data_IF_004631657082
#
_entry.id   IF_004631657082
#
_cell.length_a   1.000
_cell.length_b   1.000
_cell.length_c   1.000
_cell.angle_alpha   90.00
_cell.angle_beta   90.00
_cell.angle_gamma   90.00
#
_symmetry.space_group_name_H-M   'P 1'
#
loop_
_entity.id
_entity.type
_entity.pdbx_description
1 polymer ?
#
# COMPACT_ATOMS: atom_id res chain seq x y z
N UNK A 1 -19.49 -29.25 2.77
CA UNK A 1 -19.26 -29.45 3.92
C UNK A 1 -19.35 -27.78 3.88
N UNK A 2 -19.55 -27.50 5.54
CA UNK A 2 -20.32 -25.88 5.55
C UNK A 2 -18.66 -25.35 5.73
N UNK A 3 -18.60 -24.25 5.15
CA UNK A 3 -16.89 -23.43 5.46
C UNK A 3 -17.35 -22.15 6.81
N UNK A 4 -18.43 -22.59 7.22
CA UNK A 4 -18.72 -21.40 8.20
C UNK A 4 -18.50 -22.38 9.41
N UNK A 5 -17.86 -22.09 10.27
CA UNK A 5 -17.29 -22.73 11.84
C UNK A 5 -18.00 -22.39 12.84
N UNK A 6 -18.88 -23.40 12.92
CA UNK A 6 -19.93 -23.20 14.19
C UNK A 6 -19.68 -22.60 15.92
N UNK A 7 -18.54 -22.81 15.95
CA UNK A 7 -17.64 -22.54 17.32
C UNK A 7 -16.73 -22.14 16.91
N UNK A 8 -16.43 -20.35 17.42
CA UNK A 8 -15.26 -19.84 17.74
C UNK A 8 -14.58 -19.11 18.81
N UNK A 9 -13.74 -19.67 19.70
CA UNK A 9 -13.54 -19.04 21.21
C UNK A 9 -11.94 -19.20 21.16
N UNK A 10 -11.23 -18.23 20.22
CA UNK A 10 -9.78 -18.12 20.11
C UNK A 10 -9.29 -17.53 21.80
N UNK A 11 -9.70 -17.45 23.22
CA UNK A 11 -9.42 -16.88 24.04
C UNK A 11 -9.83 -18.46 25.16
N UNK A 12 -10.27 -19.56 24.80
CA UNK A 12 -10.35 -20.76 25.70
C UNK A 12 -9.09 -21.30 25.03
N UNK A 13 -8.10 -21.28 25.97
CA UNK A 13 -6.79 -22.07 25.77
C UNK A 13 -7.09 -23.21 25.25
N UNK A 14 -8.05 -24.39 26.02
CA UNK A 14 -7.79 -25.44 25.31
C UNK A 14 -7.99 -25.51 23.90
N UNK A 15 -9.66 -24.95 23.66
CA UNK A 15 -9.79 -24.61 22.08
C UNK A 15 -8.71 -24.61 21.34
N UNK A 16 -7.44 -23.23 21.89
CA UNK A 16 -7.20 -22.56 20.94
C UNK A 16 -5.75 -23.45 21.11
N UNK A 17 -5.81 -24.58 21.63
CA UNK A 17 -4.32 -25.42 21.54
C UNK A 17 -4.78 -26.68 20.80
N UNK A 18 -6.14 -27.46 20.86
CA UNK A 18 -6.77 -28.40 20.16
C UNK A 18 -6.77 -28.13 18.71
N UNK A 19 -7.74 -26.75 18.12
CA UNK A 19 -7.75 -26.93 16.93
C UNK A 19 -7.87 -25.04 16.58
N UNK A 20 -7.68 -24.28 17.32
CA UNK A 20 -8.14 -22.87 17.27
C UNK A 20 -6.57 -22.24 16.32
N UNK A 21 -6.02 -22.58 16.55
CA UNK A 21 -4.12 -22.46 16.12
C UNK A 21 -3.41 -22.80 15.40
N UNK A 22 -4.26 -24.10 14.74
CA UNK A 22 -4.03 -24.76 13.61
C UNK A 22 -4.95 -23.94 12.08
N UNK A 23 -6.32 -23.04 12.52
CA UNK A 23 -7.06 -22.94 11.87
C UNK A 23 -6.42 -21.32 11.46
N UNK A 24 -6.48 -20.61 12.80
CA UNK A 24 -5.95 -19.24 12.83
C UNK A 24 -4.41 -19.19 11.61
N UNK A 25 -3.32 -20.16 12.39
CA UNK A 25 -2.53 -19.86 11.27
C UNK A 25 -2.39 -19.90 10.23
N UNK A 26 -3.32 -21.21 9.50
CA UNK A 26 -3.15 -21.31 8.09
C UNK A 26 -4.08 -20.14 7.06
N UNK A 27 -4.87 -19.61 8.63
CA UNK A 27 -5.47 -18.66 7.69
C UNK A 27 -4.68 -17.28 7.96
N UNK A 28 -3.60 -16.76 8.80
CA UNK A 28 -2.82 -15.87 8.55
C UNK A 28 -1.99 -16.39 7.39
N UNK A 29 -1.22 -17.17 7.33
CA UNK A 29 -0.03 -17.56 5.88
C UNK A 29 -1.45 -17.63 4.81
N UNK A 30 -2.21 -18.25 4.15
CA UNK A 30 -2.88 -17.95 3.12
C UNK A 30 -3.61 -16.49 3.00
N UNK A 31 -3.95 -15.54 3.74
CA UNK A 31 -4.17 -14.47 3.77
C UNK A 31 -3.02 -13.14 4.00
N UNK A 32 -1.66 -13.40 4.15
CA UNK A 32 -0.64 -12.69 3.60
C UNK A 32 0.21 -12.84 2.71
N UNK A 33 -0.24 -14.28 1.96
CA UNK A 33 0.46 -14.28 0.78
C UNK A 33 -0.49 -13.93 -0.42
N UNK A 34 -1.74 -13.59 -0.13
CA UNK A 34 -2.83 -13.08 -0.70
C UNK A 34 -2.40 -11.54 -0.93
N UNK A 35 -2.72 -11.23 0.24
CA UNK A 35 -2.31 -9.57 0.47
C UNK A 35 -1.05 -8.96 0.05
N UNK A 36 0.04 -9.75 0.13
CA UNK A 36 1.47 -9.43 -0.74
C UNK A 36 1.05 -9.13 -2.42
N UNK A 37 0.25 -10.42 -3.05
CA UNK A 37 -0.02 -10.73 -4.33
C UNK A 37 -0.88 -9.32 -4.73
N UNK A 38 -1.77 -9.10 -3.90
CA UNK A 38 -2.75 -7.61 -3.73
C UNK A 38 -2.07 -6.55 -3.64
N UNK A 39 -1.08 -6.29 -3.15
CA UNK A 39 -0.51 -5.14 -3.32
C UNK A 39 0.67 -5.07 -4.25
N UNK A 40 1.74 -5.91 -4.52
CA UNK A 40 2.04 -6.45 -6.12
C UNK A 40 1.27 -5.57 -7.46
N UNK A 41 -0.44 -6.29 -6.69
CA UNK A 41 -1.00 -6.11 -8.66
C UNK A 41 -1.28 -4.57 -8.49
N UNK A 42 -1.70 -4.03 -7.09
CA UNK A 42 -1.84 -2.39 -6.83
C UNK A 42 -0.78 -1.64 -7.19
N UNK A 43 0.41 -1.87 -7.19
CA UNK A 43 1.42 -0.97 -7.67
C UNK A 43 2.59 -1.21 -8.52
N UNK A 44 1.76 -2.54 -9.45
CA UNK A 44 2.39 -3.05 -10.71
C UNK A 44 2.08 -1.99 -11.69
N UNK A 45 0.82 -1.17 -11.58
CA UNK A 45 1.25 -0.30 -12.52
C UNK A 45 1.40 0.97 -12.62
N UNK A 46 2.55 1.66 -11.73
CA UNK A 46 3.65 2.48 -11.30
C UNK A 46 4.98 2.04 -12.23
N UNK A 47 5.09 0.86 -11.98
CA UNK A 47 6.27 0.19 -12.40
C UNK A 47 5.58 0.40 -14.36
N UNK A 48 4.52 -0.28 -14.61
CA UNK A 48 4.26 -0.37 -16.51
C UNK A 48 4.42 1.09 -17.49
N UNK A 49 3.64 1.94 -16.05
CA UNK A 49 3.35 3.34 -16.74
C UNK A 49 4.63 4.00 -17.00
N UNK A 50 5.47 4.25 -16.55
CA UNK A 50 7.16 4.46 -16.64
C UNK A 50 7.72 3.81 -18.10
N UNK A 51 7.29 2.94 -18.45
CA UNK A 51 7.78 2.09 -19.68
C UNK A 51 6.91 2.43 -20.91
N UNK A 52 5.62 3.00 -20.72
CA UNK A 52 4.38 3.13 -21.90
C UNK A 52 5.43 3.90 -22.85
N UNK A 53 5.86 5.04 -22.57
CA UNK A 53 6.66 5.91 -23.76
C UNK A 53 7.53 5.69 -24.47
N UNK A 54 8.52 4.62 -23.71
CA UNK A 54 9.33 3.67 -24.12
C UNK A 54 9.10 3.12 -25.49
N UNK A 55 7.87 2.57 -25.73
CA UNK A 55 7.35 1.11 -26.41
C UNK A 55 6.24 1.66 -27.90
N UNK A 56 6.86 3.41 -27.64
CA UNK A 56 5.69 4.01 -28.72
C UNK A 56 4.16 4.57 -28.35
N UNK A 57 3.54 4.54 -27.07
CA UNK A 57 2.68 4.99 -26.26
C UNK A 57 3.00 6.58 -26.07
N UNK A 58 2.16 7.33 -27.10
CA UNK A 58 2.63 8.95 -26.52
C UNK A 58 1.90 9.39 -25.42
N UNK A 59 1.50 9.24 -24.71
CA UNK A 59 1.02 9.69 -23.23
C UNK A 59 1.98 11.08 -23.01
N UNK A 60 1.64 11.87 -22.97
CA UNK A 60 1.78 13.41 -21.97
C UNK A 60 2.06 12.82 -20.24
N UNK A 61 3.36 13.77 -19.92
CA UNK A 61 3.56 13.29 -18.52
C UNK A 61 2.01 13.24 -17.52
N UNK A 62 1.40 14.72 -18.01
CA UNK A 62 0.60 14.54 -16.93
C UNK A 62 -0.36 13.32 -17.23
N UNK A 63 -0.65 12.79 -18.33
CA UNK A 63 -1.63 11.72 -18.49
C UNK A 63 -0.67 10.47 -17.71
N UNK A 64 0.45 10.29 -17.47
CA UNK A 64 1.03 9.20 -17.62
C UNK A 64 0.95 9.30 -15.88
N UNK A 65 0.96 10.37 -14.97
CA UNK A 65 0.51 10.88 -12.94
C UNK A 65 -1.05 10.37 -13.38
N UNK A 66 -1.60 10.33 -14.14
CA UNK A 66 -3.02 10.05 -13.90
C UNK A 66 -3.39 8.81 -13.63
N UNK A 67 -2.49 7.59 -15.11
CA UNK A 67 -2.47 6.62 -14.98
C UNK A 67 -2.23 5.94 -13.55
N UNK A 68 -1.31 6.85 -13.27
CA UNK A 68 -0.55 5.90 -11.99
C UNK A 68 -1.23 5.77 -10.99
N UNK A 69 -2.38 7.16 -10.55
CA UNK A 69 -3.04 7.95 -10.06
C UNK A 69 -4.37 6.74 -9.85
N UNK A 70 -4.47 6.44 -11.08
CA UNK A 70 -6.27 5.52 -10.60
C UNK A 70 -6.03 4.24 -9.91
N UNK A 71 -4.99 3.25 -9.79
CA UNK A 71 -5.06 2.57 -9.25
C UNK A 71 -5.43 2.80 -7.47
N UNK A 72 -4.70 3.85 -7.35
CA UNK A 72 -4.93 4.69 -5.43
C UNK A 72 -6.66 5.18 -5.31
N UNK A 73 -7.22 5.70 -6.31
CA UNK A 73 -8.13 5.75 -6.05
C UNK A 73 -9.61 4.90 -6.00
N UNK A 74 -9.25 3.83 -6.75
CA UNK A 74 -10.03 2.91 -6.63
C UNK A 74 -9.78 1.67 -5.52
N UNK A 75 -8.43 1.82 -5.03
CA UNK A 75 -7.91 0.98 -4.03
C UNK A 75 -8.69 1.87 -2.92
N UNK A 76 -8.75 3.01 -2.64
CA UNK A 76 -9.19 4.34 -1.35
C UNK A 76 -10.48 3.53 -1.43
N UNK A 77 -11.48 3.74 -2.17
CA UNK A 77 -12.88 3.58 -2.38
C UNK A 77 -13.20 1.77 -2.19
N UNK A 78 -12.35 0.95 -2.90
CA UNK A 78 -12.63 0.06 -2.61
C UNK A 78 -12.13 -0.66 -0.70
N UNK A 79 -11.34 0.13 -0.81
CA UNK A 79 -11.32 -0.43 1.03
C UNK A 79 -12.51 0.28 2.03
N UNK A 80 -13.39 0.88 1.72
CA UNK A 80 -14.53 1.74 2.36
C UNK A 80 -15.48 0.23 2.10
N UNK A 81 -15.35 0.06 1.01
CA UNK A 81 -16.53 -1.46 0.55
C UNK A 81 -15.96 -2.68 1.20
N UNK A 82 -14.85 -3.11 1.65
CA UNK A 82 -14.36 -3.92 1.52
C UNK A 82 -14.23 -4.69 2.95
N UNK A 83 -13.86 -3.10 4.00
CA UNK A 83 -14.61 -2.98 5.23
C UNK A 83 -15.62 -4.10 5.75
N UNK A 84 -17.00 -4.23 4.93
CA UNK A 84 -17.54 -4.60 5.35
C UNK A 84 -18.65 -6.41 4.95
N UNK A 85 -17.58 -6.63 3.81
CA UNK A 85 -17.45 -7.82 2.78
C UNK A 85 -16.97 -8.98 3.85
N UNK A 86 -16.68 -9.58 5.04
CA UNK A 86 -16.00 -10.44 5.59
C UNK A 86 -17.21 -10.57 6.58
N UNK A 87 -17.79 -9.93 7.07
CA UNK A 87 -19.03 -10.26 8.49
C UNK A 87 -20.50 -10.99 7.17
N UNK A 88 -20.24 -10.49 6.16
CA UNK A 88 -21.24 -10.79 5.07
C UNK A 88 -21.22 -12.20 4.08
N UNK A 89 -20.15 -12.42 3.63
CA UNK A 89 -19.63 -13.20 2.74
C UNK A 89 -18.64 -14.23 3.17
N UNK A 90 -18.14 -13.90 4.19
CA UNK A 90 -16.83 -14.67 5.16
C UNK A 90 -15.44 -14.66 4.44
N UNK A 91 -14.76 -15.09 5.23
CA UNK A 91 -12.85 -14.75 4.70
C UNK A 91 -12.88 -15.52 3.93
N UNK A 92 -13.42 -16.88 3.39
CA UNK A 92 -12.95 -17.85 2.12
C UNK A 92 -13.66 -17.10 1.32
N UNK A 93 -14.67 -17.03 1.08
CA UNK A 93 -15.21 -16.30 -0.20
C UNK A 93 -14.47 -15.11 -0.61
N UNK A 94 -14.62 -14.12 0.01
CA UNK A 94 -13.62 -12.94 0.08
C UNK A 94 -12.51 -13.06 -0.32
N UNK A 95 -11.87 -13.60 0.10
CA UNK A 95 -9.91 -13.74 -0.38
C UNK A 95 -10.22 -14.55 -1.35
N UNK A 96 -10.83 -15.52 -1.61
CA UNK A 96 -10.48 -16.46 -3.07
C UNK A 96 -11.36 -15.22 -4.11
N UNK A 97 -11.90 -14.73 -3.86
CA UNK A 97 -12.84 -14.23 -5.31
C UNK A 97 -12.08 -13.24 -5.48
N UNK A 98 -11.46 -12.41 -4.29
CA UNK A 98 -10.75 -11.13 -4.61
C UNK A 98 -9.31 -11.66 -5.47
N UNK A 99 -8.62 -12.47 -5.06
CA UNK A 99 -7.82 -13.19 -6.03
C UNK A 99 -7.99 -13.45 -7.32
N UNK A 100 -9.39 -14.14 -7.09
CA UNK A 100 -9.23 -14.46 -9.29
C UNK A 100 -9.64 -13.22 -9.81
N UNK A 101 -10.45 -12.18 -9.31
CA UNK A 101 -10.88 -11.18 -9.76
C UNK A 101 -9.68 -10.28 -10.31
N UNK A 102 -8.30 -10.11 -9.67
CA UNK A 102 -7.40 -9.65 -9.89
C UNK A 102 -6.75 -9.78 -11.13
N UNK A 103 -6.98 -11.69 -11.53
CA UNK A 103 -6.58 -11.86 -13.35
C UNK A 103 -7.03 -11.48 -14.12
N UNK A 104 -8.18 -10.53 -14.01
CA UNK A 104 -8.84 -9.82 -15.18
C UNK A 104 -8.50 -8.65 -15.57
N UNK A 105 -8.01 -7.43 -14.85
CA UNK A 105 -6.90 -6.45 -15.52
C UNK A 105 -5.70 -6.68 -15.29
N UNK A 106 -5.51 -8.05 -15.12
CA UNK A 106 -3.74 -8.41 -15.35
C UNK A 106 -3.69 -9.08 -17.42
N UNK A 107 -4.54 -9.85 -17.05
CA UNK A 107 -4.81 -10.13 -18.54
C UNK A 107 -4.89 -8.98 -19.25
N UNK A 108 -6.16 -8.11 -18.90
CA UNK A 108 -5.77 -7.11 -19.76
C UNK A 108 -5.06 -6.26 -20.20
N UNK A 109 -4.11 -5.72 -19.00
CA UNK A 109 -2.99 -4.95 -19.21
C UNK A 109 -1.66 -5.44 -19.83
N UNK A 110 -1.54 -6.92 -19.78
CA UNK A 110 -0.83 -7.74 -20.32
C UNK A 110 -0.69 -7.73 -21.91
N UNK A 111 -2.21 -8.14 -22.55
CA UNK A 111 -2.97 -7.61 -24.03
C UNK A 111 -2.46 -6.61 -24.28
N UNK A 112 -3.14 -5.21 -23.48
CA UNK A 112 -2.84 -3.81 -24.15
C UNK A 112 -1.54 -3.25 -24.34
N UNK A 113 -0.66 -3.88 -23.36
CA UNK A 113 0.51 -3.47 -23.61
C UNK A 113 1.31 -3.79 -24.72
N UNK A 114 0.95 -5.19 -25.41
CA UNK A 114 1.07 -5.81 -26.77
C UNK A 114 0.51 -4.86 -28.08
N UNK A 115 -0.63 -4.11 -27.46
CA UNK A 115 -0.86 -3.39 -29.03
C UNK A 115 -1.06 -2.04 -28.89
N UNK A 116 -0.17 -1.68 -29.58
CA UNK A 116 0.17 0.15 -29.96
C UNK A 116 -1.20 0.88 -30.28
N UNK A 117 -2.65 -0.34 -30.50
CA UNK A 117 -3.56 0.69 -30.97
C UNK A 117 -4.59 0.65 -29.19
N UNK A 118 -4.41 0.25 -28.62
CA UNK A 118 -4.37 0.70 -27.53
C UNK A 118 -4.53 2.02 -26.67
N UNK A 119 -6.12 2.64 -26.51
CA UNK A 119 -6.46 3.70 -25.85
C UNK A 119 -6.14 4.18 -24.69
N UNK A 120 -5.98 5.30 -24.44
CA UNK A 120 -5.39 6.02 -22.75
C UNK A 120 -6.88 5.64 -22.27
N UNK A 121 -8.02 5.98 -22.83
CA UNK A 121 -9.12 5.21 -21.68
C UNK A 121 -9.19 3.61 -21.38
N UNK A 122 -8.81 3.00 -22.11
CA UNK A 122 -8.68 1.82 -21.56
C UNK A 122 -7.26 1.02 -20.54
N UNK A 123 -6.51 1.91 -20.95
CA UNK A 123 -5.51 1.79 -19.59
C UNK A 123 -6.36 2.54 -18.35
N UNK A 124 -6.52 3.57 -18.90
CA UNK A 124 -7.54 4.52 -17.17
C UNK A 124 -8.30 2.76 -16.81
N UNK A 125 -8.96 2.82 -17.27
CA UNK A 125 -10.46 1.47 -17.06
C UNK A 125 -8.83 0.19 -16.06
N UNK A 126 -8.11 0.02 -17.00
CA UNK A 126 -7.32 -0.81 -16.14
C UNK A 126 -7.17 -0.39 -14.94
N UNK A 127 -5.82 0.47 -14.98
CA UNK A 127 -5.56 1.09 -13.50
C UNK A 127 -6.77 1.17 -12.55
N UNK A 128 -7.50 1.74 -13.11
CA UNK A 128 -8.64 1.23 -12.30
C UNK A 128 -9.01 -0.10 -11.63
N UNK A 129 -9.30 -0.94 -12.64
CA UNK A 129 -9.42 -2.13 -11.73
C UNK A 129 -8.33 -3.04 -10.64
N UNK A 130 -7.00 -2.76 -11.08
CA UNK A 130 -5.88 -2.80 -10.58
C UNK A 130 -5.89 -2.67 -9.04
N UNK A 131 -6.95 -1.19 -8.73
CA UNK A 131 -7.07 -0.69 -7.70
C UNK A 131 -7.84 -2.38 -6.82
N UNK A 132 -8.40 -2.97 -7.42
CA UNK A 132 -9.30 -4.15 -6.47
C UNK A 132 -7.78 -4.86 -5.36
N UNK A 133 -6.80 -4.70 -5.98
CA UNK A 133 -5.60 -5.33 -5.03
C UNK A 133 -5.29 -4.05 -3.73
N UNK A 134 -5.64 -3.01 -3.87
CA UNK A 134 -5.53 -1.60 -2.77
C UNK A 134 -6.68 -2.48 -1.63
N UNK A 135 -7.69 -2.51 -2.44
CA UNK A 135 -8.96 -2.85 -1.59
C UNK A 135 -8.97 -3.85 -0.42
N UNK A 136 -7.69 -5.17 -0.50
CA UNK A 136 -8.00 -6.07 0.17
C UNK A 136 -7.60 -6.03 1.83
N UNK A 137 -6.75 -5.29 1.77
CA UNK A 137 -6.43 -4.85 3.55
C UNK A 137 -7.44 -4.65 4.23
N UNK A 138 -8.43 -3.77 4.00
CA UNK A 138 -9.66 -3.43 4.59
C UNK A 138 -10.77 -4.80 5.23
N UNK A 139 -10.38 -6.00 4.20
CA UNK A 139 -11.04 -7.25 4.61
C UNK A 139 -10.81 -8.28 5.36
N UNK A 140 -8.87 -8.47 4.48
CA UNK A 140 -7.78 -9.20 5.33
C UNK A 140 -7.17 -8.96 6.65
N UNK A 141 -7.30 -7.77 7.20
CA UNK A 141 -6.87 -7.38 8.22
C UNK A 141 -7.59 -7.61 9.32
N UNK A 142 -9.17 -7.31 9.41
CA UNK A 142 -10.17 -7.67 10.05
C UNK A 142 -10.22 -9.21 10.24
N UNK A 143 -10.06 -9.94 9.38
CA UNK A 143 -10.66 -11.32 9.30
C UNK A 143 -9.51 -12.04 10.29
N UNK A 144 -8.03 -11.67 10.38
CA UNK A 144 -6.93 -11.71 10.86
C UNK A 144 -7.33 -11.90 12.36
N UNK A 145 -7.15 -11.05 12.52
CA UNK A 145 -8.27 -10.04 13.90
C UNK A 145 -8.96 -10.72 14.81
N UNK A 146 -9.86 -11.87 13.74
CA UNK A 146 -11.12 -12.12 14.25
C UNK A 146 -10.82 -13.94 14.90
N UNK A 147 -9.34 -14.03 13.93
CA UNK A 147 -9.01 -15.79 14.17
C UNK A 147 -8.47 -15.73 15.18
N UNK A 148 -7.25 -14.82 15.61
CA UNK A 148 -6.38 -14.75 17.08
C UNK A 148 -6.81 -14.09 18.45
N UNK A 149 -6.41 -14.52 19.00
CA UNK A 149 -6.77 -14.18 20.84
C UNK A 149 -6.11 -13.07 20.83
N UNK A 150 -6.89 -12.29 21.70
CA UNK A 150 -6.03 -10.89 21.68
C UNK A 150 -4.32 -10.69 22.10
N UNK A 151 -4.10 -11.76 22.83
CA UNK A 151 -2.52 -11.52 23.27
C UNK A 151 -1.64 -11.66 22.27
N UNK A 152 -2.11 -12.14 20.84
CA UNK A 152 -1.54 -12.39 19.54
C UNK A 152 -1.74 -12.31 18.40
N UNK A 153 -3.19 -11.08 18.80
CA UNK A 153 -3.93 -10.79 17.33
C UNK A 153 -2.90 -9.50 16.79
N UNK A 154 -1.82 -8.59 17.59
CA UNK A 154 -0.94 -7.54 17.30
C UNK A 154 0.04 -8.26 16.71
N UNK A 155 0.64 -9.04 16.95
CA UNK A 155 1.53 -9.63 16.33
C UNK A 155 1.22 -10.86 14.90
N UNK A 156 -0.01 -11.16 14.74
CA UNK A 156 -0.69 -11.56 13.65
C UNK A 156 -0.66 -10.65 12.62
N UNK A 157 -1.38 -9.34 13.09
CA UNK A 157 -1.79 -7.89 11.95
C UNK A 157 -0.26 -7.81 12.01
N UNK A 158 0.53 -7.67 12.54
CA UNK A 158 1.83 -7.28 12.60
C UNK A 158 2.85 -7.94 11.50
N UNK A 159 2.78 -9.47 11.20
CA UNK A 159 2.89 -10.28 10.07
C UNK A 159 2.33 -9.90 9.03
N UNK A 160 1.09 -9.45 9.39
CA UNK A 160 0.28 -9.85 7.72
C UNK A 160 0.28 -8.38 7.27
N UNK A 161 0.66 -7.55 7.84
CA UNK A 161 0.53 -5.94 7.21
C UNK A 161 2.10 -5.40 6.67
N UNK A 162 3.10 -6.27 7.68
CA UNK A 162 4.61 -6.04 6.77
C UNK A 162 4.66 -6.73 6.17
N UNK A 163 4.31 -7.69 6.05
CA UNK A 163 4.66 -8.92 4.80
C UNK A 163 3.94 -8.71 3.63
N UNK A 164 2.62 -7.82 3.90
CA UNK A 164 1.87 -7.77 2.63
C UNK A 164 2.32 -6.59 2.16
N UNK A 165 2.84 -5.49 2.74
CA UNK A 165 3.82 -4.04 2.03
C UNK A 165 5.16 -4.62 1.45
N UNK A 166 5.98 -6.01 1.31
CA UNK A 166 6.30 -6.44 1.06
C UNK A 166 6.27 -6.84 -0.97
N UNK A 167 5.11 -6.78 -1.41
CA UNK A 167 4.17 -6.97 -2.39
C UNK A 167 4.63 -5.81 -3.33
N UNK A 168 4.45 -4.56 -2.91
CA UNK A 168 4.84 -2.92 -3.04
C UNK A 168 6.21 -3.36 -4.01
N UNK A 169 7.14 -3.45 -2.97
CA UNK A 169 8.82 -3.69 -2.98
C UNK A 169 9.20 -5.21 -4.26
N UNK A 170 8.45 -6.15 -4.01
CA UNK A 170 8.00 -7.05 -4.59
C UNK A 170 8.10 -6.78 -6.25
N UNK A 171 6.86 -6.50 -6.92
CA UNK A 171 6.73 -6.18 -7.81
C UNK A 171 7.77 -5.16 -8.87
N UNK A 172 7.85 -4.20 -7.75
CA UNK A 172 9.03 -2.66 -8.42
C UNK A 172 10.41 -3.91 -8.83
N UNK A 173 10.58 -4.44 -8.11
CA UNK A 173 12.10 -5.08 -7.59
C UNK A 173 12.07 -6.35 -9.18
N UNK A 174 10.92 -7.14 -9.68
CA UNK A 174 10.75 -7.87 -10.34
C UNK A 174 10.61 -7.43 -11.95
N UNK A 175 9.84 -6.16 -11.73
CA UNK A 175 9.54 -5.77 -13.23
C UNK A 175 10.40 -5.34 -14.13
N UNK A 176 11.88 -4.39 -13.74
CA UNK A 176 12.79 -4.83 -14.82
C UNK A 176 13.71 -6.08 -15.04
N UNK A 177 13.41 -7.18 -14.36
CA UNK A 177 14.21 -8.60 -14.48
C UNK A 177 13.21 -8.93 -15.55
N UNK A 178 12.23 -8.60 -15.23
CA UNK A 178 10.91 -9.87 -16.02
C UNK A 178 10.49 -9.09 -17.46
N UNK A 179 11.01 -7.98 -17.79
CA UNK A 179 10.91 -7.30 -18.93
C UNK A 179 11.77 -7.55 -20.08
N UNK A 180 13.36 -8.02 -19.47
CA UNK A 180 14.27 -8.12 -20.48
C UNK A 180 14.39 -10.34 -20.42
N UNK A 181 13.01 -10.91 -20.17
CA UNK A 181 12.93 -11.89 -20.47
C UNK A 181 12.01 -12.19 -21.54
N UNK A 182 12.14 -13.46 -22.71
CA UNK A 182 10.88 -13.84 -23.13
C UNK A 182 10.15 -14.79 -22.42
N UNK A 183 9.78 -14.48 -21.52
CA UNK A 183 8.62 -15.34 -20.61
C UNK A 183 7.20 -16.13 -21.38
N UNK A 184 6.91 -15.11 -21.67
CA UNK A 184 5.12 -15.08 -22.30
C UNK A 184 5.49 -15.25 -24.05
N UNK A 185 6.61 -14.82 -24.51
CA UNK A 185 6.80 -14.18 -26.22
C UNK A 185 5.65 -15.17 -27.12
N UNK A 186 5.53 -16.70 -26.46
CA UNK A 186 4.40 -17.19 -27.12
C UNK A 186 2.90 -16.65 -27.68
N UNK A 187 3.00 -15.68 -26.74
CA UNK A 187 1.36 -15.14 -27.04
C UNK A 187 1.66 -14.24 -27.90
N UNK A 188 2.69 -13.82 -28.70
CA UNK A 188 3.41 -12.69 -29.45
C UNK A 188 3.77 -11.66 -28.97
N UNK A 189 4.19 -11.41 -27.78
CA UNK A 189 4.92 -10.38 -26.96
C UNK A 189 5.75 -9.68 -27.49
N UNK A 190 6.62 -8.49 -26.92
CA UNK A 190 8.16 -8.20 -27.21
C UNK A 190 7.69 -7.12 -28.39
N UNK A 191 7.49 -5.76 -27.17
CA UNK A 191 7.69 -4.30 -27.96
C UNK A 191 9.47 -3.67 -28.02
N UNK A 192 9.25 -3.11 -28.94
CA UNK A 192 10.77 -2.68 -29.29
C UNK A 192 10.43 -1.29 -28.47
N UNK A 193 11.92 -1.25 -27.80
CA UNK A 193 12.11 0.55 -27.61
C UNK A 193 12.61 1.31 -28.49
N UNK A 194 11.97 2.41 -28.74
CA UNK A 194 12.26 3.55 -29.81
C UNK A 194 13.43 3.99 -29.80
N UNK A 195 14.15 4.14 -28.62
CA UNK A 195 15.45 4.91 -28.47
C UNK A 195 16.69 3.92 -29.00
N UNK A 196 16.42 2.63 -28.27
CA UNK A 196 17.66 1.78 -28.57
C UNK A 196 17.46 0.12 -29.55
N UNK A 197 16.38 0.62 -29.99
CA UNK A 197 15.88 -0.55 -30.50
C UNK A 197 15.89 -2.54 -30.19
N UNK A 198 16.30 -2.14 -28.61
CA UNK A 198 16.01 -3.41 -27.85
C UNK A 198 14.66 -3.97 -27.86
N UNK A 199 14.34 -5.08 -28.12
CA UNK A 199 12.94 -5.88 -27.46
C UNK A 199 12.82 -5.46 -25.91
N UNK A 200 12.20 -5.65 -25.67
CA UNK A 200 11.82 -5.56 -24.10
C UNK A 200 10.42 -6.40 -24.30
N UNK A 201 9.84 -7.16 -23.16
CA UNK A 201 8.76 -7.94 -22.69
C UNK A 201 7.74 -7.38 -21.96
N UNK A 202 7.31 -6.04 -21.87
CA UNK A 202 6.14 -5.40 -20.62
C UNK A 202 5.05 -6.34 -20.32
N UNK A 203 4.72 -7.20 -21.44
CA UNK A 203 3.31 -7.77 -21.04
C UNK A 203 3.97 -8.84 -19.59
N UNK A 204 5.37 -9.14 -19.39
CA UNK A 204 4.87 -10.00 -18.54
C UNK A 204 5.10 -9.72 -16.93
N UNK A 205 5.59 -8.18 -17.36
CA UNK A 205 5.06 -7.87 -15.34
C UNK A 205 3.77 -7.95 -15.07
N UNK A 206 2.78 -7.80 -15.91
CA UNK A 206 1.49 -8.39 -15.39
C UNK A 206 1.35 -9.96 -15.92
N UNK A 207 1.32 -10.56 -16.58
CA UNK A 207 1.18 -12.48 -16.72
C UNK A 207 2.01 -12.98 -15.59
N UNK A 208 3.24 -12.77 -15.39
CA UNK A 208 3.68 -13.85 -13.80
C UNK A 208 2.94 -13.87 -13.02
N UNK A 209 1.97 -12.64 -12.64
CA UNK A 209 0.97 -12.41 -11.20
C UNK A 209 -0.04 -13.83 -11.50
N UNK A 210 0.06 -13.86 -13.15
CA UNK A 210 -1.77 -14.60 -13.30
C UNK A 210 -1.89 -16.26 -12.53
N UNK A 211 -0.69 -16.88 -12.84
CA UNK A 211 -0.70 -18.12 -12.05
C UNK A 211 -0.36 -18.23 -10.91
N UNK A 212 0.29 -17.00 -10.24
CA UNK A 212 0.23 -17.41 -8.57
C UNK A 212 -0.60 -16.87 -7.43
N UNK A 213 -1.98 -16.09 -8.88
CA UNK A 213 -3.28 -15.46 -8.28
C UNK A 213 -4.09 -16.69 -8.26
N UNK A 214 -3.95 -17.46 -9.38
CA UNK A 214 -4.81 -18.56 -9.13
C UNK A 214 -4.69 -19.43 -8.47
N UNK A 215 -3.32 -19.71 -8.35
CA UNK A 215 -2.92 -20.82 -7.27
C UNK A 215 -3.68 -20.28 -6.33
N UNK A 216 -3.11 -19.20 -5.12
CA UNK A 216 -3.91 -18.57 -4.17
C UNK A 216 -5.29 -18.31 -3.94
N UNK A 217 -6.31 -18.26 -4.55
CA UNK A 217 -7.38 -18.29 -5.27
C UNK A 217 -7.69 -19.42 -4.96
N UNK A 218 -7.72 -20.93 -5.52
CA UNK A 218 -7.75 -21.79 -5.40
C UNK A 218 -7.29 -22.35 -3.96
N UNK A 219 -6.20 -22.15 -3.59
CA UNK A 219 -5.66 -22.87 -2.11
C UNK A 219 -6.44 -21.97 -0.61
N UNK A 220 -7.45 -21.17 -1.09
CA UNK A 220 -8.11 -20.24 -0.06
C UNK A 220 -9.81 -20.36 0.00
N UNK A 221 -9.34 -21.03 -1.41
CA UNK A 221 -11.17 -21.31 -1.59
C UNK A 221 -11.44 -22.78 -0.89
N UNK A 222 -10.54 -23.81 -1.29
CA UNK A 222 -10.22 -24.99 -0.84
C UNK A 222 -10.16 -24.99 0.55
N UNK A 223 -9.25 -24.41 1.38
CA UNK A 223 -8.19 -24.47 2.69
C UNK A 223 -9.41 -23.47 3.71
N UNK A 224 -9.51 -21.97 3.41
CA UNK A 224 -10.75 -21.06 4.40
C UNK A 224 -11.76 -21.34 5.19
N UNK A 225 -11.61 -21.26 6.19
CA UNK A 225 -13.02 -20.92 6.85
C UNK A 225 -13.38 -19.83 7.53
N UNK A 226 -14.98 -19.51 7.05
CA UNK A 226 -15.59 -18.45 8.01
C UNK A 226 -15.77 -18.02 9.41
N UNK A 227 -15.70 -17.24 10.19
CA UNK A 227 -16.02 -16.94 11.43
C UNK A 227 -17.67 -16.30 11.11
N UNK A 228 -19.09 -16.94 11.86
CA UNK A 228 -19.99 -16.22 11.96
C UNK A 228 -19.61 -14.90 12.80
N UNK A 229 -19.70 -13.92 12.04
CA UNK A 229 -19.18 -12.68 12.32
C UNK A 229 -20.61 -11.89 12.65
N UNK A 230 -21.84 -11.43 13.16
CA UNK A 230 -22.62 -10.34 13.47
C UNK A 230 -22.03 -8.95 13.32
N UNK A 231 -21.82 -8.76 12.86
CA UNK A 231 -22.09 -6.79 13.09
C UNK A 231 -23.12 -6.18 12.02
N UNK A 232 -24.18 -5.25 12.41
CA UNK A 232 -24.96 -4.66 11.82
C UNK A 232 -23.66 -3.38 11.68
N UNK A 233 -23.96 -2.75 9.70
CA UNK A 233 -23.76 -1.63 9.16
C UNK A 233 -23.63 -0.55 10.47
N UNK A 234 -24.74 -0.13 11.04
CA UNK A 234 -24.96 0.75 11.50
C UNK A 234 -24.26 0.80 12.70
N UNK A 235 -24.04 0.31 13.26
CA UNK A 235 -22.81 0.03 14.68
C UNK A 235 -21.71 0.20 14.22
N UNK A 236 -21.21 -0.03 13.24
CA UNK A 236 -19.90 0.28 12.85
C UNK A 236 -19.25 1.87 12.25
N UNK A 237 -20.61 2.64 12.07
CA UNK A 237 -20.50 4.13 12.42
C UNK A 237 -20.35 4.63 13.38
N UNK A 238 -20.44 4.52 14.39
CA UNK A 238 -20.55 5.11 15.59
C UNK A 238 -18.75 5.47 15.77
N UNK A 239 -17.85 4.86 14.96
CA UNK A 239 -16.54 5.86 14.95
C UNK A 239 -16.37 6.81 15.18
N UNK A 240 -17.34 7.53 13.94
CA UNK A 240 -17.27 8.77 13.01
C UNK A 240 -17.72 9.77 14.50
N UNK A 241 -18.19 9.61 15.29
CA UNK A 241 -18.78 10.10 16.71
C UNK A 241 -17.39 10.65 17.94
N UNK A 242 -16.35 9.60 17.17
CA UNK A 242 -15.41 9.84 18.39
C UNK A 242 -13.97 10.99 17.64
N UNK A 243 -13.72 12.05 18.03
CA UNK A 243 -12.93 12.94 17.42
C UNK A 243 -11.50 12.25 17.40
N UNK A 244 -11.38 11.24 18.45
CA UNK A 244 -10.13 10.24 17.92
C UNK A 244 -9.47 9.36 17.05
N UNK A 245 -11.51 9.06 16.31
CA UNK A 245 -11.17 8.40 15.05
C UNK A 245 -10.19 9.61 13.44
N UNK A 246 -10.38 10.96 13.66
CA UNK A 246 -9.88 11.86 13.30
C UNK A 246 -8.68 11.98 13.42
N UNK A 247 -8.27 12.46 14.50
CA UNK A 247 -6.79 12.51 14.98
C UNK A 247 -5.72 11.36 14.47
N UNK A 248 -6.39 10.09 14.63
CA UNK A 248 -5.83 8.68 14.17
C UNK A 248 -5.68 8.84 12.81
N UNK A 249 -6.93 9.04 11.65
CA UNK A 249 -7.05 9.22 10.39
C UNK A 249 -5.63 9.96 9.60
N UNK A 250 -5.74 11.48 10.09
CA UNK A 250 -4.28 12.35 10.10
C UNK A 250 -3.09 12.07 10.24
N UNK A 251 -2.73 11.08 11.10
CA UNK A 251 -1.38 9.81 11.59
C UNK A 251 -1.18 9.12 10.66
N UNK A 252 -1.96 8.32 9.98
CA UNK A 252 -1.89 7.63 9.94
C UNK A 252 -2.06 7.90 8.18
N UNK A 253 -2.54 8.88 7.50
CA UNK A 253 -2.37 9.61 6.61
C UNK A 253 -0.94 10.02 6.47
N UNK A 254 0.07 10.67 7.83
CA UNK A 254 1.42 10.75 7.34
C UNK A 254 2.24 9.73 7.49
N UNK A 255 1.57 8.71 7.91
CA UNK A 255 2.33 7.38 7.93
C UNK A 255 2.08 6.37 6.61
N UNK A 256 1.03 5.82 6.72
CA UNK A 256 0.82 4.65 5.31
C UNK A 256 0.91 5.87 4.15
N UNK A 257 -0.26 6.97 4.11
CA UNK A 257 -0.95 7.64 2.68
C UNK A 257 0.43 8.28 1.86
N UNK A 258 1.75 8.90 2.83
CA UNK A 258 3.27 9.28 2.31
C UNK A 258 3.48 8.03 1.47
N UNK A 259 4.00 6.74 2.56
CA UNK A 259 4.79 5.72 1.88
C UNK A 259 3.64 5.23 0.74
N UNK A 260 2.98 5.29 0.74
CA UNK A 260 1.82 4.76 -0.67
C UNK A 260 2.04 5.28 -1.73
N UNK A 261 1.56 6.75 -0.99
CA UNK A 261 1.86 8.29 -2.17
C UNK A 261 3.21 8.14 -3.00
N UNK A 262 4.20 8.28 -2.13
CA UNK A 262 6.10 7.94 -2.38
C UNK A 262 5.80 6.63 -3.53
N UNK A 263 5.38 5.89 -2.98
CA UNK A 263 5.76 4.64 -3.46
C UNK A 263 5.02 4.37 -5.25
N UNK A 264 4.15 4.76 -5.36
CA UNK A 264 3.33 4.75 -7.12
C UNK A 264 4.26 5.92 -7.34
N UNK A 265 4.70 7.06 -7.05
CA UNK A 265 4.90 8.24 -7.63
C UNK A 265 6.28 8.30 -8.07
N UNK A 266 7.28 7.82 -7.30
CA UNK A 266 8.58 7.74 -7.08
C UNK A 266 9.43 7.34 -8.32
N UNK A 267 8.55 6.03 -9.40
CA UNK A 267 9.02 6.11 -10.86
C UNK A 267 9.35 7.47 -11.27
N UNK A 268 7.93 7.84 -11.93
CA UNK A 268 7.35 8.93 -12.29
C UNK A 268 8.65 10.60 -11.87
N UNK A 269 8.57 10.68 -10.83
CA UNK A 269 9.45 11.46 -10.07
C UNK A 269 10.81 11.49 -10.79
N UNK A 270 11.50 10.04 -10.76
CA UNK A 270 12.78 10.39 -10.94
C UNK A 270 12.75 10.20 -12.73
N UNK A 271 11.86 10.42 -13.51
CA UNK A 271 11.86 10.02 -14.76
C UNK A 271 11.47 11.47 -15.53
N UNK A 272 11.38 12.06 -14.22
CA UNK A 272 10.36 13.29 -15.06
C UNK A 272 11.27 14.54 -14.06
N UNK A 273 12.35 14.40 -13.18
CA UNK A 273 13.00 15.09 -12.43
C UNK A 273 14.83 15.19 -13.06
N UNK A 274 15.04 13.56 -12.57
CA UNK A 274 16.55 13.09 -13.01
C UNK A 274 16.95 12.54 -14.47
N UNK A 275 15.50 12.16 -15.23
CA UNK A 275 16.34 11.24 -16.35
C UNK A 275 16.49 12.45 -17.39
N UNK A 276 16.14 13.66 -17.77
CA UNK A 276 16.44 14.33 -18.51
C UNK A 276 18.08 15.31 -18.30
N UNK A 277 18.47 15.22 -17.01
CA UNK A 277 19.27 15.58 -16.51
C UNK A 277 21.07 14.40 -16.85
N UNK A 278 20.04 13.07 -16.40
CA UNK A 278 21.43 12.32 -16.66
C UNK A 278 20.34 10.84 -17.45
N UNK A 279 20.37 10.66 -18.28
CA UNK A 279 19.48 9.91 -19.72
C UNK A 279 19.78 8.38 -19.24
N UNK A 280 21.17 8.11 -18.28
CA UNK A 280 21.30 6.58 -17.78
C UNK A 280 20.51 6.13 -16.82
N UNK A 281 19.81 7.06 -15.66
CA UNK A 281 19.24 6.88 -14.71
C UNK A 281 18.18 5.68 -14.98
N UNK A 282 17.80 4.55 -14.84
CA UNK A 282 16.73 4.18 -15.12
C UNK A 282 15.68 3.88 -13.77
N UNK A 283 14.62 4.45 -13.68
CA UNK A 283 13.91 4.48 -12.48
C UNK A 283 13.54 3.24 -11.72
N UNK A 284 13.16 2.36 -12.32
CA UNK A 284 12.81 1.37 -11.86
C UNK A 284 14.05 0.78 -10.96
N UNK A 285 15.28 0.89 -11.38
CA UNK A 285 16.63 0.12 -10.40
C UNK A 285 16.15 0.87 -9.06
N UNK A 286 16.00 1.93 -9.00
CA UNK A 286 15.60 2.71 -8.03
C UNK A 286 14.83 2.31 -6.77
N UNK A 287 13.28 2.41 -7.30
CA UNK A 287 12.02 2.07 -7.26
C UNK A 287 11.79 1.52 -5.82
N UNK A 288 12.11 0.10 -6.08
CA UNK A 288 12.24 -0.87 -4.79
C UNK A 288 12.42 -0.86 -3.88
N UNK A 289 13.58 0.07 -3.76
CA UNK A 289 14.33 0.40 -2.12
C UNK A 289 13.64 0.51 -1.04
N UNK A 290 12.72 2.33 -1.52
CA UNK A 290 11.38 2.80 -0.70
C UNK A 290 11.03 1.87 -0.02
N UNK A 291 9.87 1.10 -0.55
CA UNK A 291 8.80 -0.11 -0.06
C UNK A 291 9.68 -1.34 0.60
N UNK A 292 10.70 -1.67 0.29
CA UNK A 292 11.48 -2.60 1.03
C UNK A 292 11.98 -2.04 2.38
N UNK A 293 12.68 -0.87 2.69
CA UNK A 293 13.25 -0.27 3.46
C UNK A 293 11.64 -0.16 4.49
N UNK A 294 10.40 0.29 4.19
CA UNK A 294 9.41 1.16 4.33
C UNK A 294 8.87 -0.78 5.38
N UNK A 295 9.08 -1.62 4.53
CA UNK A 295 8.14 -2.81 5.39
C UNK A 295 9.48 -3.70 5.54
N UNK A 296 10.43 -3.33 5.79
CA UNK A 296 11.37 -4.16 6.64
C UNK A 296 10.92 -3.30 8.04
N UNK A 297 11.19 -2.13 7.72
CA UNK A 297 10.94 -1.26 9.21
C UNK A 297 9.66 -1.78 9.96
N UNK A 298 8.44 -1.95 9.48
CA UNK A 298 7.50 -1.90 9.86
C UNK A 298 7.85 -3.38 10.29
N UNK A 299 8.02 -4.66 10.18
CA UNK A 299 8.64 -5.80 10.79
C UNK A 299 9.21 -5.60 12.46
N UNK A 300 10.25 -4.39 12.05
CA UNK A 300 11.33 -4.74 12.93
C UNK A 300 11.06 -3.67 13.76
N UNK A 301 9.98 -2.75 13.77
CA UNK A 301 10.24 -1.92 14.86
C UNK A 301 8.45 -2.00 15.44
N UNK A 302 7.69 -3.23 14.72
CA UNK A 302 6.90 -3.43 15.83
C UNK A 302 6.89 -4.22 17.03
N UNK A 303 8.09 -4.89 17.73
CA UNK A 303 8.58 -4.95 19.23
C UNK A 303 8.95 -4.19 19.81
N UNK A 304 9.26 -2.94 18.97
CA UNK A 304 10.47 -1.73 19.52
C UNK A 304 9.31 -0.71 19.95
N UNK A 305 7.80 -0.66 19.23
CA UNK A 305 6.79 -0.16 19.81
C UNK A 305 6.31 -0.71 20.70
N UNK A 306 6.14 -2.08 20.91
CA UNK A 306 5.38 -2.70 22.22
C UNK A 306 6.36 -2.19 23.73
N UNK A 307 7.88 -2.26 23.27
CA UNK A 307 8.50 -1.65 24.62
C UNK A 307 8.48 -0.29 24.41
N UNK A 308 8.58 0.96 23.81
CA UNK A 308 8.21 2.14 24.24
C UNK A 308 7.31 2.72 23.83
N UNK A 309 6.04 2.19 23.10
CA UNK A 309 4.71 2.47 23.30
C UNK A 309 4.64 3.38 21.64
N UNK A 310 3.36 3.14 21.20
CA UNK A 310 3.14 3.85 19.55
C UNK A 310 3.32 5.09 19.72
N UNK A 311 2.75 5.94 20.75
CA UNK A 311 2.73 7.30 20.58
C UNK A 311 4.05 7.93 20.73
N UNK A 312 5.21 7.75 20.97
CA UNK A 312 6.29 8.22 21.59
C UNK A 312 6.97 8.17 19.58
N UNK A 313 7.15 6.98 19.37
CA UNK A 313 7.94 6.87 17.79
C UNK A 313 6.66 7.06 16.68
N UNK A 314 5.35 7.72 16.73
CA UNK A 314 4.77 8.24 16.08
C UNK A 314 5.28 9.24 15.99
N UNK A 315 5.54 10.14 17.31
CA UNK A 315 6.14 11.50 17.42
C UNK A 315 7.42 11.64 16.79
N UNK A 316 8.15 11.27 17.10
CA UNK A 316 9.84 10.81 16.58
C UNK A 316 9.50 10.61 15.06
N UNK A 317 8.69 9.97 14.46
CA UNK A 317 8.62 9.99 12.87
C UNK A 317 8.33 11.20 12.44
N UNK A 318 6.88 11.93 13.06
CA UNK A 318 6.37 12.87 12.62
C UNK A 318 7.51 13.82 12.59
N UNK A 319 8.73 13.95 13.47
CA UNK A 319 9.04 15.30 13.65
C UNK A 319 10.72 15.17 12.41
N UNK A 320 11.04 13.97 11.99
CA UNK A 320 11.81 13.26 11.41
C UNK A 320 11.74 13.62 10.13
N UNK A 321 10.29 13.57 9.72
CA UNK A 321 9.64 13.97 8.55
C UNK A 321 9.94 14.59 7.99
N UNK A 322 9.01 15.64 9.33
CA UNK A 322 8.56 17.42 8.80
C UNK A 322 10.27 17.54 8.28
N UNK A 323 11.63 17.50 9.08
CA UNK A 323 12.53 17.96 8.77
C UNK A 323 13.11 17.00 7.51
N UNK A 324 12.77 15.60 6.92
CA UNK A 324 13.53 15.27 5.79
C UNK A 324 12.47 16.23 4.76
N UNK A 325 11.30 16.37 4.71
CA UNK A 325 10.78 17.15 3.58
C UNK A 325 11.49 18.47 3.65
N UNK A 326 11.68 19.32 4.35
CA UNK A 326 12.06 20.37 4.66
C UNK A 326 13.45 20.49 3.75
N UNK A 327 14.37 19.78 4.28
CA UNK A 327 15.66 19.53 3.55
C UNK A 327 15.67 19.53 2.26
N UNK A 328 14.58 18.13 1.58
CA UNK A 328 14.30 17.92 0.26
C UNK A 328 13.86 19.00 -0.54
N UNK A 329 12.85 19.74 0.18
CA UNK A 329 12.79 20.88 -0.48
C UNK A 329 12.89 22.23 -0.66
N UNK A 330 14.39 22.83 0.98
CA UNK A 330 14.98 24.10 1.08
C UNK A 330 16.18 23.41 0.29
N UNK A 331 16.75 22.09 0.23
CA UNK A 331 18.11 21.51 -0.46
C UNK A 331 17.88 21.88 -1.94
N UNK A 332 16.67 22.45 -2.69
CA UNK A 332 16.40 22.23 -4.26
C UNK A 332 16.10 21.18 -4.72
N UNK A 333 15.81 19.65 -4.07
CA UNK A 333 16.11 18.62 -4.64
C UNK A 333 15.12 18.64 -5.57
N UNK A 334 13.67 19.05 -5.52
CA UNK A 334 12.47 18.92 -6.40
C UNK A 334 12.33 19.40 -7.33
N UNK A 335 13.62 20.43 -7.79
CA UNK A 335 13.98 21.28 -8.62
C UNK A 335 14.94 21.35 -9.27
N UNK A 336 15.98 19.69 -9.40
CA UNK A 336 17.10 20.05 -9.49
C UNK A 336 17.74 20.39 -11.18
N UNK A 337 19.22 21.13 -10.91
CA UNK A 337 19.84 21.42 -11.54
C UNK A 337 21.28 20.52 -12.48
N UNK A 338 21.33 19.81 -11.81
CA UNK A 338 22.75 18.89 -11.64
C UNK A 338 21.92 17.48 -11.49
N UNK A 339 22.49 16.47 -12.28
CA UNK A 339 22.16 15.24 -11.73
C UNK A 339 23.51 15.21 -10.46
N UNK A 340 24.35 15.39 -10.22
CA UNK A 340 25.24 15.28 -8.69
C UNK A 340 23.77 15.18 -7.85
N UNK A 341 22.43 15.79 -7.80
CA UNK A 341 22.00 15.91 -6.77
C UNK A 341 21.10 14.94 -6.38
N UNK A 342 21.23 14.22 -7.47
CA UNK A 342 20.30 12.38 -7.30
C UNK A 342 20.60 11.88 -6.29
N UNK A 343 21.91 11.44 -5.56
CA UNK A 343 22.05 10.61 -4.75
C UNK A 343 21.57 11.64 -3.33
N UNK A 344 21.84 12.60 -3.19
CA UNK A 344 21.16 12.95 -2.11
C UNK A 344 19.61 13.00 -2.04
N UNK A 345 18.76 13.23 -3.25
CA UNK A 345 17.68 13.13 -3.65
C UNK A 345 17.38 11.69 -3.03
N UNK A 346 17.89 10.90 -3.45
CA UNK A 346 17.55 9.05 -3.27
C UNK A 346 17.37 9.22 -2.01
N UNK A 347 18.83 9.63 -0.83
CA UNK A 347 18.71 9.32 0.37
C UNK A 347 17.94 10.09 1.45
N UNK A 348 17.55 11.25 1.02
CA UNK A 348 16.37 11.75 1.72
C UNK A 348 15.67 11.04 1.87
N UNK A 349 14.98 10.52 0.15
CA UNK A 349 13.16 9.76 0.31
C UNK A 349 13.76 8.66 0.91
N UNK A 350 14.82 7.66 0.96
CA UNK A 350 14.82 6.76 1.70
C UNK A 350 14.59 6.74 3.18
N UNK A 351 15.14 7.96 3.73
CA UNK A 351 15.04 8.26 4.97
C UNK A 351 13.91 8.36 5.26
N UNK A 352 12.76 9.14 4.47
CA UNK A 352 11.47 9.23 4.29
C UNK A 352 10.41 7.76 4.65
N UNK A 353 11.44 6.88 3.80
CA UNK A 353 10.47 5.64 3.45
C UNK A 353 10.84 5.09 5.20
N UNK A 354 12.44 4.70 5.48
CA UNK A 354 12.48 4.40 7.12
C UNK A 354 11.61 4.93 7.69
N UNK A 355 11.45 6.04 7.70
CA UNK A 355 10.36 6.45 8.81
C UNK A 355 8.80 6.46 8.82
N UNK A 356 8.84 6.37 7.55
CA UNK A 356 7.22 5.86 7.23
C UNK A 356 7.16 4.08 7.70
N UNK A 357 8.01 3.37 7.22
CA UNK A 357 8.13 1.99 8.19
C UNK A 357 7.84 2.24 9.51
N UNK A 358 8.89 2.55 10.27
CA UNK A 358 8.74 3.10 11.50
C UNK A 358 7.12 3.65 11.93
N UNK A 359 6.47 4.49 11.93
CA UNK A 359 5.30 4.81 12.07
C UNK A 359 4.23 3.99 11.85
N UNK A 360 4.25 3.58 10.47
CA UNK A 360 3.27 2.31 10.34
C UNK A 360 2.89 1.41 11.28
N UNK A 361 4.60 0.95 12.16
CA UNK A 361 4.52 -0.22 13.12
C UNK A 361 4.34 0.62 14.04
N UNK A 362 4.47 1.84 14.52
CA UNK A 362 4.06 2.53 16.13
C UNK A 362 2.10 3.04 15.79
N UNK A 363 1.90 3.13 15.03
CA UNK A 363 -0.19 3.13 15.09
C UNK A 363 -0.63 2.47 14.84
N UNK A 364 0.25 1.08 14.24
CA UNK A 364 -0.90 -0.05 14.74
C UNK A 364 -0.60 -0.74 16.39
N UNK A 365 -0.06 -0.32 17.10
CA UNK A 365 0.47 -0.70 18.34
C UNK A 365 -0.44 0.69 19.08
N UNK A 366 -0.12 1.76 18.44
CA UNK A 366 -1.08 3.07 19.43
C UNK A 366 -2.29 2.86 19.39
N UNK A 367 -3.07 2.85 18.16
CA UNK A 367 -4.66 3.09 17.82
C UNK A 367 -5.17 1.83 18.61
N UNK A 368 -5.20 0.69 19.13
CA UNK A 368 -5.61 -0.04 19.71
C UNK A 368 -5.57 0.18 21.05
N UNK A 369 -4.62 0.87 21.70
CA UNK A 369 -4.59 1.69 23.15
C UNK A 369 -5.14 2.59 23.42
N UNK A 370 -5.47 3.55 22.19
CA UNK A 370 -6.25 4.93 22.36
C UNK A 370 -7.95 4.10 22.56
N UNK A 371 -8.04 3.11 22.00
CA UNK A 371 -9.53 2.68 21.54
C UNK A 371 -9.48 1.79 22.60
N UNK A 372 -8.76 1.03 23.51
CA UNK A 372 -8.51 0.04 24.47
C UNK A 372 -9.93 -0.72 25.21
N UNK A 373 -10.89 0.42 25.36
CA UNK A 373 -12.04 0.30 26.11
C UNK A 373 -13.19 -0.22 25.26
N UNK A 374 -13.03 -0.60 23.84
CA UNK A 374 -14.02 -0.72 22.81
C UNK A 374 -12.91 -1.42 21.60
N UNK A 375 -12.54 -2.69 21.53
CA UNK A 375 -12.15 -3.52 20.63
C UNK A 375 -12.51 -3.35 19.52
N UNK A 376 -13.93 -3.18 19.45
CA UNK A 376 -14.89 -3.05 18.31
C UNK A 376 -14.43 -2.05 17.25
N UNK A 377 -14.42 -1.00 18.55
CA UNK A 377 -14.01 0.89 17.77
C UNK A 377 -12.71 0.71 16.94
N UNK A 378 -11.71 -0.13 18.02
CA UNK A 378 -10.83 -0.15 17.51
C UNK A 378 -9.84 -0.59 16.01
N UNK A 379 -10.78 -1.93 15.65
CA UNK A 379 -11.02 -2.35 14.55
C UNK A 379 -11.70 -1.86 13.59
N UNK A 380 -12.44 -1.23 13.54
CA UNK A 380 -13.07 0.30 12.64
C UNK A 380 -12.39 1.28 12.44
N UNK A 381 -11.82 1.58 13.86
CA UNK A 381 -10.67 2.90 13.42
C UNK A 381 -9.86 2.27 12.36
N UNK A 382 -8.87 1.21 12.86
CA UNK A 382 -8.01 1.36 12.04
C UNK A 382 -8.01 0.39 10.43
N UNK A 383 -9.60 0.01 10.29
CA UNK A 383 -9.91 -0.18 8.83
C UNK A 383 -10.28 1.25 8.27
N UNK A 384 -10.79 2.14 9.05
CA UNK A 384 -11.53 3.55 8.34
C UNK A 384 -9.85 4.30 7.65
N UNK A 385 -9.04 4.61 8.51
CA UNK A 385 -7.97 5.17 8.62
C UNK A 385 -6.48 4.22 7.37
N UNK A 386 -6.74 2.82 7.07
CA UNK A 386 -6.33 2.34 6.54
C UNK A 386 -6.84 2.70 5.27
N UNK A 387 -8.44 3.03 5.39
CA UNK A 387 -9.13 3.17 4.07
C UNK A 387 -8.79 4.70 3.37
N UNK A 388 -8.70 5.17 4.14
CA UNK A 388 -8.61 7.02 4.23
C UNK A 388 -6.98 7.25 3.23
N UNK A 389 -6.05 6.48 3.52
CA UNK A 389 -4.54 6.75 3.96
C UNK A 389 -4.00 5.84 2.43
N UNK A 390 -5.39 5.26 2.04
CA UNK A 390 -4.70 4.39 0.76
C UNK A 390 -5.39 4.82 -0.61
N UNK A 391 -5.70 6.30 -0.32
CA UNK A 391 -5.93 7.62 -1.15
C UNK A 391 -4.36 8.17 -1.46
N UNK A 392 -3.35 7.83 -0.70
CA UNK A 392 -2.30 8.43 -0.93
C UNK A 392 -1.55 8.20 -2.04
N UNK A 393 -1.60 6.92 -3.17
CA UNK A 393 -1.24 6.89 -4.38
C UNK A 393 -1.64 7.98 -5.53
N UNK A 394 -3.47 8.27 -5.24
CA UNK A 394 -4.11 9.05 -5.94
C UNK A 394 -4.06 10.38 -5.78
N UNK A 395 -3.38 11.14 -4.64
CA UNK A 395 -3.15 11.65 -4.11
C UNK A 395 -2.22 12.76 -4.56
N UNK A 396 -0.73 12.00 -4.48
CA UNK A 396 0.55 12.50 -4.95
C UNK A 396 0.39 12.60 -5.95
N UNK A 397 0.09 11.07 -7.03
CA UNK A 397 0.33 11.39 -8.72
C UNK A 397 -0.79 12.30 -8.92
N UNK A 398 -2.02 12.85 -9.12
CA UNK A 398 -2.17 14.10 -9.29
C UNK A 398 -1.69 15.53 -8.96
N UNK A 399 -1.56 15.67 -7.44
CA UNK A 399 -0.77 17.09 -6.67
C UNK A 399 0.70 17.17 -7.19
N UNK A 400 1.21 16.03 -7.27
CA UNK A 400 2.47 16.73 -8.23
C UNK A 400 2.74 17.25 -9.11
N UNK A 401 1.96 16.80 -10.20
CA UNK A 401 1.97 17.47 -11.43
C UNK A 401 0.96 18.87 -11.61
N UNK A 402 0.06 18.99 -11.01
CA UNK A 402 -1.11 20.03 -10.66
C UNK A 402 -0.22 20.84 -9.73
N UNK A 403 0.22 20.62 -8.82
CA UNK A 403 1.61 21.99 -8.52
C UNK A 403 2.30 22.43 -9.07
N UNK A 404 2.62 21.55 -10.44
CA UNK A 404 3.75 21.83 -11.47
C UNK A 404 3.32 23.20 -12.37
N UNK A 405 2.07 22.71 -12.58
CA UNK A 405 0.73 23.77 -13.33
C UNK A 405 0.70 24.60 -13.22
N UNK A 406 0.03 24.89 -11.90
CA UNK A 406 -0.21 26.39 -11.48
C UNK A 406 1.22 26.93 -10.72
N UNK A 407 2.57 26.65 -10.28
CA UNK A 407 3.62 27.15 -9.60
C UNK A 407 4.90 26.70 -10.50
N UNK A 408 4.53 25.94 -11.60
CA UNK A 408 5.82 25.53 -12.16
C UNK A 408 6.72 24.55 -11.90
N UNK A 409 6.38 24.27 -10.51
CA UNK A 409 7.53 23.09 -9.96
C UNK A 409 6.42 22.62 -9.05
N UNK A 410 6.68 21.34 -8.08
CA UNK A 410 6.29 20.34 -7.47
C UNK A 410 6.32 20.89 -5.80
N UNK A 411 7.03 21.72 -5.27
CA UNK A 411 7.43 22.38 -4.07
C UNK A 411 6.15 22.24 -3.41
N UNK A 412 5.02 23.32 -3.67
CA UNK A 412 3.76 23.61 -3.03
C UNK A 412 3.07 22.49 -2.66
N UNK A 413 2.91 21.02 -3.45
CA UNK A 413 2.36 20.07 -2.88
C UNK A 413 3.09 19.46 -1.49
N UNK A 414 4.89 19.15 -1.90
CA UNK A 414 5.60 18.70 -0.75
C UNK A 414 5.72 19.74 0.33
N UNK A 415 5.37 21.50 0.36
CA UNK A 415 4.82 21.90 1.42
C UNK A 415 3.32 21.62 2.45
N UNK A 416 2.79 21.39 1.23
CA UNK A 416 1.79 20.72 1.82
C UNK A 416 2.10 19.15 2.76
N UNK A 417 2.87 18.51 2.31
CA UNK A 417 2.96 17.40 3.17
C UNK A 417 4.09 17.23 4.31
N UNK A 418 4.43 18.38 4.36
CA UNK A 418 5.24 19.18 5.69
C UNK A 418 4.46 19.59 6.60
N UNK A 419 3.59 20.47 6.26
CA UNK A 419 2.22 21.05 6.59
C UNK A 419 1.69 19.44 7.33
N UNK A 420 1.22 18.62 6.78
CA UNK A 420 0.43 17.57 7.20
C UNK A 420 1.74 16.64 8.34
N UNK A 421 2.54 16.51 8.24
CA UNK A 421 3.68 15.80 8.99
C UNK A 421 3.78 16.84 10.63
N UNK A 422 4.20 17.74 10.21
CA UNK A 422 3.82 19.02 12.05
C UNK A 422 2.62 18.71 12.39
N UNK A 423 1.17 18.94 11.83
CA UNK A 423 0.27 18.62 12.43
C UNK A 423 -0.24 17.65 13.28
N UNK A 424 0.38 16.16 12.47
CA UNK A 424 0.32 14.89 12.30
C UNK A 424 0.75 14.85 13.64
N UNK A 425 2.25 15.41 14.04
CA UNK A 425 3.14 15.72 15.32
C UNK A 425 2.84 15.99 16.22
N UNK A 426 1.98 17.56 15.80
CA UNK A 426 1.15 17.97 17.10
C UNK A 426 0.28 17.23 17.72
N UNK A 427 -1.28 16.94 17.13
CA UNK A 427 -1.89 16.34 17.24
C UNK A 427 -1.37 15.11 18.42
N UNK A 428 -0.50 14.41 17.50
CA UNK A 428 -0.16 12.86 18.67
C UNK A 428 0.70 13.05 19.78
N UNK A 429 1.42 14.61 19.72
CA UNK A 429 1.92 14.92 20.99
C UNK A 429 1.05 15.89 21.95
N UNK A 430 -0.15 16.45 21.59
CA UNK A 430 -0.83 17.16 22.68
C UNK A 430 -1.77 15.91 23.19
N UNK A 431 -2.27 14.93 22.31
CA UNK A 431 -3.37 13.98 22.67
C UNK A 431 -2.94 12.97 23.41
N UNK A 432 -1.47 12.30 22.86
CA UNK A 432 -1.04 11.10 22.54
C UNK A 432 0.75 10.72 23.80
N UNK A 433 1.06 11.69 23.67
CA UNK A 433 2.42 11.62 24.03
C UNK A 433 2.59 12.40 25.43
N UNK A 434 2.22 14.04 25.54
CA UNK A 434 2.29 15.14 26.87
C UNK A 434 2.21 14.17 28.00
N UNK A 435 2.59 14.96 28.99
CA UNK A 435 2.60 14.33 30.72
C UNK A 435 0.92 14.82 30.80
N UNK A 436 0.47 13.66 30.76
CA UNK A 436 -1.19 14.63 31.16
C UNK A 436 -2.40 14.55 29.66
N UNK A 437 -2.19 14.02 28.78
CA UNK A 437 -3.04 13.66 28.01
C UNK A 437 -3.73 13.15 28.31
N UNK A 438 -4.77 13.52 27.16
CA UNK A 438 -6.21 12.78 26.93
C UNK A 438 -6.11 11.27 27.03
N UNK A 439 -5.49 10.34 25.85
CA UNK A 439 -5.25 9.37 25.58
C UNK A 439 -3.86 8.88 25.81
N UNK A 440 -3.11 8.36 26.86
CA UNK A 440 -1.56 8.30 26.60
C UNK A 440 -1.44 6.90 26.39
N UNK A 441 -0.79 6.92 24.60
CA UNK A 441 -0.44 5.41 24.48
C UNK A 441 0.65 5.08 24.17
#
# INVERSE_FOLDING_TARGET
MSKWLSQWEPENEQFWHSTGKKIANRTLTITTIALTMSFACWFLYSAVVVQLPKIGFHFTDDQLFWLAAMPGLAGGLLRILNTFLIPIFGTQKVVSISALLKIIPLLMLGFAVMDPSSSYSYFMLIGFLLGIGGGDFSSYMPSTSLFFPKRLSGTALGIQAGVGNFGVSLVQLLSPIVISLSIFSFLGGGETVIATGKTIFLENVAFIYVIPLFLVGIWAWVSLKSIPVKASFKEQLDIFGDKHTWYCTVTYIMTFGIFAGLSAAFPLMIKNMYVPLDNTLEPLHYAFYGPLISSAMRVLFGKIADKFGGAILTHITGIAMAILFAILILGGYLTPTSADQFPMFFTIIMAIFFFTGVGNAATFKQYPTIFAASPRKSAGVIGWTAAVAAFGPFIFNIMIPQSRAWFGNSELFFWCVFALCVIATWINWYFYTRKGCERPS
#
